data_IF_043286474148
#
_entry.id   IF_043286474148
#
_cell.length_a   1.000
_cell.length_b   1.000
_cell.length_c   1.000
_cell.angle_alpha   90.00
_cell.angle_beta   90.00
_cell.angle_gamma   90.00
#
_symmetry.space_group_name_H-M   'P 1'
#
loop_
_entity.id
_entity.type
_entity.pdbx_description
1 polymer ?
#
# COMPACT_ATOMS: atom_id res chain seq x y z
N UNK A 1 -13.83 7.48 -8.83
CA UNK A 1 -12.93 7.08 -10.69
C UNK A 1 -12.62 5.37 -10.29
N UNK A 2 -13.30 4.48 -10.57
CA UNK A 2 -13.13 3.16 -10.28
C UNK A 2 -12.11 2.26 -11.27
N UNK A 3 -10.69 1.56 -11.05
CA UNK A 3 -10.30 1.17 -11.92
C UNK A 3 -10.07 0.22 -10.58
N UNK A 4 -9.36 -1.50 -11.71
CA UNK A 4 -9.18 -2.45 -10.76
C UNK A 4 -7.99 -2.99 -11.63
N UNK A 5 -7.08 -3.50 -10.55
CA UNK A 5 -5.53 -3.78 -10.78
C UNK A 5 -5.08 -4.82 -10.47
N UNK A 6 -5.24 -5.90 -11.19
CA UNK A 6 -4.85 -7.17 -10.60
C UNK A 6 -4.33 -8.09 -11.66
N UNK A 7 -4.09 -9.42 -11.31
CA UNK A 7 -2.75 -10.50 -11.57
C UNK A 7 -1.70 -10.29 -12.23
N UNK A 8 -1.28 -8.97 -11.50
CA UNK A 8 0.05 -8.19 -11.94
C UNK A 8 1.17 -9.36 -11.20
N UNK A 9 2.55 -9.35 -12.21
CA UNK A 9 4.13 -9.98 -11.97
C UNK A 9 4.21 -9.13 -11.23
N UNK A 10 4.04 -8.22 -11.07
CA UNK A 10 4.97 -7.62 -9.96
C UNK A 10 3.98 -6.46 -9.09
N UNK A 11 4.46 -5.20 -8.21
CA UNK A 11 3.59 -4.50 -7.46
C UNK A 11 2.23 -3.67 -8.42
N UNK A 12 0.66 -3.97 -8.13
CA UNK A 12 -0.19 -3.42 -8.63
C UNK A 12 0.29 -1.75 -8.99
N UNK A 13 0.29 -1.38 -8.05
CA UNK A 13 1.05 0.29 -8.31
C UNK A 13 2.18 0.25 -7.62
N UNK A 14 3.03 1.20 -8.53
CA UNK A 14 4.50 1.47 -8.13
C UNK A 14 4.83 2.97 -8.01
N UNK A 15 4.90 3.71 -6.75
CA UNK A 15 5.77 4.84 -6.85
C UNK A 15 6.64 5.43 -6.30
N UNK A 16 7.59 6.31 -6.80
CA UNK A 16 9.22 6.33 -7.18
C UNK A 16 9.07 7.43 -7.39
N UNK A 17 10.72 7.45 -6.99
CA UNK A 17 11.53 8.91 -7.87
C UNK A 17 10.58 10.23 -7.73
N UNK A 18 10.23 10.71 -6.08
CA UNK A 18 9.41 11.80 -5.74
C UNK A 18 8.16 11.81 -6.20
N UNK A 19 7.48 10.61 -6.59
CA UNK A 19 5.95 10.46 -7.64
C UNK A 19 4.98 11.07 -6.12
N UNK A 20 4.46 11.59 -6.51
CA UNK A 20 3.46 12.33 -5.14
C UNK A 20 1.53 12.36 -5.88
N UNK A 21 1.22 11.41 -6.33
CA UNK A 21 -0.21 11.23 -7.08
C UNK A 21 -0.84 10.80 -6.30
N UNK A 22 -2.05 10.35 -6.52
CA UNK A 22 -3.38 9.88 -5.71
C UNK A 22 -3.83 9.15 -5.95
N UNK A 23 -3.69 7.88 -5.22
CA UNK A 23 -4.40 6.43 -5.71
C UNK A 23 -5.76 6.49 -5.35
N UNK A 24 -6.98 6.73 -5.31
CA UNK A 24 -8.09 6.85 -5.05
C UNK A 24 -9.15 5.85 -5.74
N UNK A 25 -9.86 5.15 -4.54
CA UNK A 25 -11.17 4.12 -5.00
C UNK A 25 -10.87 3.24 -6.18
N UNK A 26 -9.52 2.10 -6.30
CA UNK A 26 -9.59 1.08 -6.70
C UNK A 26 -9.65 0.08 -5.93
N UNK A 27 -9.96 -0.98 -6.56
CA UNK A 27 -9.25 -2.11 -6.39
C UNK A 27 -7.95 -3.26 -6.41
N UNK A 28 -7.61 -3.34 -5.79
CA UNK A 28 -5.90 -3.88 -6.47
C UNK A 28 -5.57 -5.35 -5.41
N UNK A 29 -5.62 -6.00 -6.37
CA UNK A 29 -5.67 -7.63 -5.86
C UNK A 29 -5.01 -8.86 -6.71
N UNK A 30 -4.87 -9.95 -6.03
CA UNK A 30 -3.81 -11.11 -6.58
C UNK A 30 -2.41 -10.61 -7.63
N UNK A 31 -1.96 -9.60 -7.05
CA UNK A 31 -0.77 -8.97 -7.40
C UNK A 31 0.32 -9.57 -7.32
N UNK A 32 1.88 -10.59 -7.90
CA UNK A 32 2.69 -11.18 -7.47
C UNK A 32 3.86 -10.55 -5.81
N UNK A 33 3.41 -8.91 -6.15
CA UNK A 33 4.35 -8.46 -5.28
C UNK A 33 3.36 -7.64 -4.40
N UNK A 34 3.85 -6.33 -4.02
CA UNK A 34 2.56 -5.56 -2.82
C UNK A 34 1.34 -4.77 -4.10
N UNK A 35 0.58 -4.32 -2.93
CA UNK A 35 -0.36 -4.41 -3.60
C UNK A 35 0.12 -2.61 -4.02
N UNK A 36 0.35 -1.92 -3.05
CA UNK A 36 1.44 -0.44 -3.64
C UNK A 36 2.35 -0.17 -3.19
N UNK A 37 3.64 -0.14 -4.00
CA UNK A 37 5.14 -0.01 -3.26
C UNK A 37 4.89 1.35 -3.37
N UNK A 38 5.94 2.46 -2.14
CA UNK A 38 6.18 3.52 -2.01
C UNK A 38 7.79 3.45 -2.03
N UNK A 39 8.89 3.96 -2.71
CA UNK A 39 9.35 4.02 -2.97
C UNK A 39 10.31 5.22 -3.23
N UNK A 40 11.85 5.55 -3.10
CA UNK A 40 12.71 6.47 -3.42
C UNK A 40 11.95 8.02 -3.19
N UNK A 41 11.91 8.17 -2.22
CA UNK A 41 11.42 9.54 -1.42
C UNK A 41 9.97 9.99 -2.41
N UNK A 42 9.10 8.86 -2.80
CA UNK A 42 7.67 8.83 -3.01
C UNK A 42 7.18 9.46 -2.01
N UNK A 43 5.73 9.96 -2.34
CA UNK A 43 4.87 10.66 -1.18
C UNK A 43 3.59 10.66 -1.60
N UNK A 44 2.86 9.45 -2.56
CA UNK A 44 1.26 9.39 -2.74
C UNK A 44 0.51 9.69 -1.86
N UNK A 45 -0.75 9.69 -1.92
CA UNK A 45 -1.68 9.61 -1.40
C UNK A 45 -3.05 8.81 -1.46
N UNK A 46 -3.09 7.67 -0.80
CA UNK A 46 -3.77 6.47 -1.30
C UNK A 46 -4.62 6.24 0.26
N UNK A 47 -6.26 6.59 -0.78
CA UNK A 47 -7.43 6.62 0.38
C UNK A 47 -8.79 6.17 -0.44
N UNK A 48 -9.39 5.39 0.29
CA UNK A 48 -10.60 4.75 -0.30
C UNK A 48 -10.12 3.91 -1.19
N UNK A 49 -8.93 2.82 -1.32
CA UNK A 49 -9.02 1.79 -2.33
C UNK A 49 -9.51 0.50 -1.29
N UNK A 50 -9.77 -0.57 -1.97
CA UNK A 50 -9.64 -2.13 -1.59
C UNK A 50 -8.38 -2.35 -2.20
N UNK A 51 -7.49 -2.97 -1.19
CA UNK A 51 -6.06 -4.12 -1.42
C UNK A 51 -6.13 -4.98 -0.93
N UNK A 52 -5.88 -6.46 -1.48
CA UNK A 52 -6.19 -7.22 -0.92
C UNK A 52 -5.72 -8.46 -1.71
N UNK A 53 -5.36 -9.87 -0.80
CA UNK A 53 -4.85 -10.84 -1.80
C UNK A 53 -3.58 -10.43 -2.50
N UNK A 54 -2.44 -10.01 -2.48
CA UNK A 54 -1.57 -9.50 -2.92
C UNK A 54 -0.45 -10.40 -2.30
N UNK A 55 0.73 -11.08 -2.87
CA UNK A 55 1.22 -11.95 -2.42
C UNK A 55 2.27 -11.30 -1.44
N UNK A 56 2.41 -10.15 -1.38
CA UNK A 56 3.51 -9.49 -0.46
C UNK A 56 2.34 -8.95 0.68
N UNK A 57 2.46 -7.38 1.10
CA UNK A 57 2.04 -6.61 2.00
C UNK A 57 0.94 -5.94 1.04
N UNK A 58 -0.45 -5.38 1.68
CA UNK A 58 -1.26 -4.27 1.04
C UNK A 58 -1.06 -3.02 0.77
N UNK A 59 -0.06 -2.63 1.96
CA UNK A 59 0.71 -1.81 1.47
C UNK A 59 2.70 -1.60 2.30
N UNK A 60 3.56 -1.46 1.03
CA UNK A 60 4.74 -1.39 1.38
C UNK A 60 5.49 0.02 1.01
N UNK A 61 6.26 0.22 2.58
CA UNK A 61 7.03 1.83 2.24
C UNK A 61 8.25 1.42 2.24
N UNK A 62 9.70 1.70 1.69
CA UNK A 62 10.84 1.42 1.83
C UNK A 62 11.41 2.60 1.03
N UNK A 63 12.91 3.02 1.15
CA UNK A 63 13.70 3.51 1.05
C UNK A 63 13.57 5.20 0.80
N UNK A 64 12.95 5.67 2.01
CA UNK A 64 13.01 6.92 2.55
C UNK A 64 11.37 6.77 1.74
N UNK A 65 10.52 6.32 1.52
CA UNK A 65 9.18 6.61 1.05
C UNK A 65 8.28 7.14 2.01
N UNK A 66 7.59 7.63 1.96
CA UNK A 66 6.41 8.89 2.88
C UNK A 66 5.13 8.30 1.95
N UNK A 67 4.07 8.74 2.76
CA UNK A 67 2.69 8.99 2.05
C UNK A 67 1.33 9.00 3.23
N UNK A 68 0.25 9.21 2.72
CA UNK A 68 -0.41 9.34 3.66
C UNK A 68 -1.62 8.13 3.04
N UNK A 69 -1.99 7.17 3.77
CA UNK A 69 -3.22 6.14 3.56
C UNK A 69 -4.20 6.32 4.64
N UNK A 70 -5.48 6.45 3.83
CA UNK A 70 -6.75 6.95 4.67
C UNK A 70 -8.05 5.91 4.46
N UNK A 71 -8.79 5.59 5.16
CA UNK A 71 -9.68 4.39 4.49
C UNK A 71 -9.66 3.54 3.43
N UNK A 72 -8.56 2.78 3.98
CA UNK A 72 -8.25 1.63 2.77
C UNK A 72 -8.82 0.75 3.55
N UNK A 73 -9.13 -0.29 2.94
CA UNK A 73 -9.67 -2.07 3.70
C UNK A 73 -8.48 -2.66 2.62
N UNK A 74 -7.23 -2.72 3.59
CA UNK A 74 -6.03 -3.53 3.19
C UNK A 74 -5.98 -5.13 3.81
N UNK A 75 -6.62 -5.80 4.68
CA UNK A 75 -6.72 -7.04 4.78
C UNK A 75 -6.96 -7.77 3.45
N UNK A 76 -5.96 -9.52 4.32
CA UNK A 76 -5.95 -10.57 3.21
C UNK A 76 -4.87 -10.61 2.63
N UNK A 77 -3.72 -9.79 2.93
CA UNK A 77 -2.78 -9.94 1.84
C UNK A 77 -1.61 -10.80 2.27
N UNK A 78 -0.92 -11.43 1.80
CA UNK A 78 -0.17 -12.32 2.49
C UNK A 78 1.11 -11.97 3.37
N UNK A 79 1.47 -10.82 3.37
CA UNK A 79 2.24 -10.27 4.71
C UNK A 79 1.77 -9.60 5.12
N UNK A 80 0.81 -9.80 5.23
CA UNK A 80 0.04 -8.14 6.25
C UNK A 80 -0.22 -6.72 5.27
N UNK A 81 -0.99 -5.94 6.19
CA UNK A 81 -1.82 -5.12 5.47
C UNK A 81 -0.42 -3.56 4.99
N UNK A 82 0.24 -3.46 6.06
CA UNK A 82 0.91 -2.40 5.61
C UNK A 82 2.44 -2.97 6.38
N UNK A 83 3.52 -2.53 5.64
CA UNK A 83 5.38 -2.68 5.97
C UNK A 83 5.55 -1.24 5.83
N UNK A 84 6.31 -0.58 6.69
CA UNK A 84 7.29 0.29 7.02
C UNK A 84 8.66 0.03 7.72
N UNK A 85 9.59 -0.01 6.20
CA UNK A 85 10.97 0.24 6.01
C UNK A 85 11.64 1.07 7.16
N UNK A 86 12.82 1.39 8.63
CA UNK A 86 13.13 2.24 8.92
C UNK A 86 13.79 3.40 8.01
N UNK A 87 13.43 4.91 8.56
CA UNK A 87 13.56 6.03 7.54
C UNK A 87 12.49 6.15 6.62
N UNK A 88 11.41 5.71 6.90
CA UNK A 88 10.25 6.29 6.01
C UNK A 88 9.58 6.41 7.16
N UNK A 89 8.20 7.47 6.47
CA UNK A 89 7.46 8.07 7.63
C UNK A 89 5.96 7.93 6.53
N UNK A 90 5.27 7.62 7.71
CA UNK A 90 3.60 7.25 6.82
C UNK A 90 2.94 7.93 7.75
N UNK A 91 1.61 8.61 7.12
CA UNK A 91 0.35 8.88 8.24
C UNK A 91 -1.01 8.15 7.96
N UNK A 92 -1.29 7.61 8.87
CA UNK A 92 -2.73 6.59 8.99
C UNK A 92 -3.97 6.61 9.68
N UNK A 93 -4.55 6.42 8.97
CA UNK A 93 -6.53 6.92 9.57
C UNK A 93 -7.36 6.02 8.98
N UNK A 94 -8.37 5.16 9.44
CA UNK A 94 -9.95 4.84 9.60
C UNK A 94 -9.52 3.68 8.05
N UNK A 95 -8.30 2.88 8.15
CA UNK A 95 -7.79 1.69 7.37
C UNK A 95 -8.57 0.30 8.18
N UNK A 96 -8.76 -0.75 7.40
CA UNK A 96 -9.12 -1.75 7.97
C UNK A 96 -8.01 -2.41 7.97
N UNK A 97 -7.35 -2.96 9.22
CA UNK A 97 -6.30 -4.23 8.55
C UNK A 97 -6.03 -5.15 9.33
N UNK A 98 -5.45 -6.14 8.84
CA UNK A 98 -5.61 -7.52 9.36
C UNK A 98 -5.74 -7.89 11.20
N UNK A 99 -5.82 -8.22 11.78
CA UNK A 99 -5.96 -7.72 12.87
C UNK A 99 -5.02 -9.54 13.79
N UNK A 100 -3.58 -8.99 13.25
CA UNK A 100 -2.99 -9.63 14.36
C UNK A 100 -1.16 -9.50 13.91
N UNK A 101 -1.07 -8.26 13.14
CA UNK A 101 0.62 -8.10 13.85
C UNK A 101 1.07 -6.86 14.31
N UNK A 102 0.74 -6.34 16.19
CA UNK A 102 1.21 -5.58 16.27
C UNK A 102 2.64 -4.85 15.16
N UNK A 103 2.61 -3.24 14.89
CA UNK A 103 3.47 -2.96 14.68
C UNK A 103 4.16 -2.37 15.72
N UNK A 104 5.54 -3.21 15.39
CA UNK A 104 7.09 -2.70 16.26
C UNK A 104 7.42 -1.35 16.11
N UNK A 105 7.20 -0.87 16.91
CA UNK A 105 7.62 0.89 17.22
C UNK A 105 9.46 0.57 17.53
#
# INVERSE_FOLDING_TARGET
MHNVIADGHEAGVYVFENGAGTIAENEIFNNHNAGVLVTTQASPSVVHNVVRQNAYEGIWVCAAGAGSFYDNDLRYNVRGSIDVEPGCSITTHGNILDTSECVSL
#
